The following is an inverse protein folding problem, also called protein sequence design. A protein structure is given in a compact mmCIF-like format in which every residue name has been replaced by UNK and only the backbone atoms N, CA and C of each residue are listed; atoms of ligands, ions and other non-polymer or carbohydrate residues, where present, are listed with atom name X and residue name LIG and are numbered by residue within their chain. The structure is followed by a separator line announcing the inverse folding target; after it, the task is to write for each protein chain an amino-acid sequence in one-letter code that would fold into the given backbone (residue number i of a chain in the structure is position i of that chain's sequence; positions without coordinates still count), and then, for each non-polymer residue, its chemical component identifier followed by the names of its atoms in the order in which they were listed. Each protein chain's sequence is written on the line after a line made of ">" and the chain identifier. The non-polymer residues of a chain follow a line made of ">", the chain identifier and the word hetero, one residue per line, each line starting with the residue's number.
data_IF_692079880082
#
_entry.id   IF_692079880082
#
_cell.length_a   1.000
_cell.length_b   1.000
_cell.length_c   1.000
_cell.angle_alpha   90.00
_cell.angle_beta   90.00
_cell.angle_gamma   90.00
#
_symmetry.space_group_name_H-M   'P 1'
#
loop_
_entity.id
_entity.type
_entity.pdbx_description
1 polymer ?
#
# COMPACT_ATOMS: atom_id res chain seq x y z
N UNK A 1 -23.00 16.40 -16.45
CA UNK A 1 -24.21 17.23 -15.84
C UNK A 1 -23.52 18.04 -15.02
N UNK A 2 -24.18 19.49 -14.83
CA UNK A 2 -23.65 20.26 -13.89
C UNK A 2 -23.89 20.19 -12.41
N UNK A 3 -22.80 19.61 -11.96
CA UNK A 3 -22.89 19.60 -10.41
C UNK A 3 -23.43 20.63 -9.41
N UNK A 4 -23.67 20.02 -8.61
CA UNK A 4 -24.28 21.38 -7.37
C UNK A 4 -25.40 22.67 -7.99
N UNK A 5 -26.14 22.11 -8.92
CA UNK A 5 -27.50 22.56 -9.48
C UNK A 5 -28.44 21.87 -8.93
N UNK A 6 -29.85 22.75 -8.37
CA UNK A 6 -30.84 23.10 -8.05
C UNK A 6 -31.43 22.61 -9.62
N UNK A 7 -32.11 21.55 -10.03
CA UNK A 7 -32.97 21.09 -11.38
C UNK A 7 -34.66 21.09 -11.08
N UNK A 8 -35.43 21.90 -11.57
CA UNK A 8 -36.80 21.71 -11.77
C UNK A 8 -37.11 20.65 -12.71
N UNK A 9 -37.79 19.54 -12.16
CA UNK A 9 -38.43 18.44 -12.66
C UNK A 9 -39.85 18.10 -12.56
N UNK A 10 -40.75 17.85 -13.28
CA UNK A 10 -41.60 17.77 -13.74
C UNK A 10 -42.55 16.52 -14.27
N UNK A 11 -43.00 15.80 -13.31
CA UNK A 11 -43.96 14.07 -13.80
C UNK A 11 -45.23 14.60 -14.07
N UNK A 12 -45.33 13.92 -14.64
CA UNK A 12 -46.16 13.63 -15.30
C UNK A 12 -47.08 11.84 -15.52
N UNK A 13 -48.26 11.47 -15.52
CA UNK A 13 -48.74 10.36 -15.29
C UNK A 13 -49.86 10.50 -15.80
N UNK A 14 -51.07 9.14 -16.70
CA UNK A 14 -52.14 8.67 -16.75
C UNK A 14 -52.53 7.93 -16.07
N UNK A 15 -53.35 8.43 -15.11
CA UNK A 15 -54.35 7.43 -14.49
C UNK A 15 -55.33 6.53 -14.70
N UNK A 16 -55.73 5.25 -14.58
CA UNK A 16 -57.09 4.53 -14.94
C UNK A 16 -57.21 4.06 -14.08
N UNK A 17 -58.98 4.39 -13.16
CA UNK A 17 -58.83 3.63 -12.28
C UNK A 17 -60.48 2.66 -13.12
N UNK A 18 -60.09 1.46 -12.41
CA UNK A 18 -61.47 0.77 -13.25
C UNK A 18 -62.88 0.67 -12.69
N UNK A 19 -63.89 1.00 -13.05
CA UNK A 19 -65.55 1.32 -12.11
C UNK A 19 -66.06 -0.04 -11.89
N UNK A 20 -65.23 -1.13 -11.94
CA UNK A 20 -66.24 -1.97 -11.87
C UNK A 20 -67.57 -2.72 -13.03
N UNK A 21 -68.09 -1.89 -14.03
CA UNK A 21 -68.73 -2.23 -14.75
C UNK A 21 -68.52 -2.29 -15.83
N UNK A 22 -66.95 -2.75 -16.31
CA UNK A 22 -65.82 -3.08 -17.30
C UNK A 22 -65.69 -1.57 -18.00
N UNK A 23 -66.45 -0.57 -17.32
CA UNK A 23 -65.68 0.93 -18.28
C UNK A 23 -64.70 1.43 -17.42
N UNK A 24 -63.98 2.36 -17.75
CA UNK A 24 -63.16 3.05 -17.16
C UNK A 24 -62.76 4.46 -17.01
N UNK A 25 -62.19 5.08 -15.46
CA UNK A 25 -62.04 6.26 -15.37
C UNK A 25 -60.27 6.81 -15.72
N UNK A 26 -60.18 7.65 -16.95
CA UNK A 26 -58.61 8.05 -17.16
C UNK A 26 -58.59 9.35 -16.30
N UNK A 27 -57.83 9.58 -15.28
CA UNK A 27 -57.27 10.83 -15.08
C UNK A 27 -55.99 10.89 -15.28
N UNK A 28 -55.54 12.01 -14.81
CA UNK A 28 -54.00 12.64 -14.83
C UNK A 28 -53.09 12.98 -13.57
N UNK A 29 -52.40 12.33 -13.31
CA UNK A 29 -51.33 13.02 -12.25
C UNK A 29 -50.59 13.22 -12.14
N UNK A 30 -49.93 14.92 -11.67
CA UNK A 30 -48.74 15.60 -11.45
C UNK A 30 -47.57 15.08 -10.15
N UNK A 31 -46.73 15.23 -10.12
CA UNK A 31 -45.77 15.00 -9.27
C UNK A 31 -46.53 16.13 -8.18
N UNK A 32 -46.07 15.80 -7.06
CA UNK A 32 -46.41 17.38 -5.64
C UNK A 32 -45.86 18.34 -5.85
N UNK A 33 -45.84 19.48 -5.96
CA UNK A 33 -44.72 20.57 -6.35
C UNK A 33 -45.74 21.68 -6.32
N UNK A 34 -44.48 22.55 -6.63
CA UNK A 34 -45.43 24.31 -7.06
C UNK A 34 -46.14 24.14 -8.40
N UNK A 35 -46.85 25.36 -8.82
CA UNK A 35 -47.84 25.37 -10.08
C UNK A 35 -46.95 25.80 -11.09
N UNK A 36 -46.75 25.23 -12.13
CA UNK A 36 -46.24 25.80 -13.50
C UNK A 36 -46.97 27.17 -13.77
N UNK A 37 -48.21 27.20 -13.85
CA UNK A 37 -48.33 28.38 -14.13
C UNK A 37 -49.78 28.94 -12.93
N UNK A 38 -50.04 30.03 -12.82
CA UNK A 38 -50.66 30.54 -11.69
C UNK A 38 -52.07 30.36 -12.29
N UNK A 39 -52.64 30.35 -13.23
CA UNK A 39 -54.06 30.06 -13.96
C UNK A 39 -54.32 28.85 -15.11
N UNK A 40 -54.83 28.20 -15.03
CA UNK A 40 -55.38 27.05 -16.39
C UNK A 40 -55.02 25.54 -16.52
N UNK A 41 -53.60 25.63 -15.67
CA UNK A 41 -53.14 24.06 -15.81
C UNK A 41 -52.71 24.01 -14.26
N UNK A 42 -53.00 22.66 -14.39
CA UNK A 42 -52.69 22.02 -12.49
C UNK A 42 -51.65 21.43 -12.91
N UNK A 43 -50.41 21.29 -14.15
CA UNK A 43 -49.12 20.79 -13.59
C UNK A 43 -48.01 21.28 -12.91
N UNK A 44 -47.79 20.23 -12.28
CA UNK A 44 -46.23 20.79 -11.38
C UNK A 44 -45.04 20.48 -11.37
N UNK A 45 -44.21 21.27 -10.62
CA UNK A 45 -42.86 20.85 -10.52
C UNK A 45 -42.53 20.93 -9.21
N UNK A 46 -41.35 20.15 -8.56
CA UNK A 46 -40.79 19.55 -7.73
C UNK A 46 -39.22 20.05 -8.11
N UNK A 47 -38.51 20.66 -7.32
CA UNK A 47 -37.02 21.09 -7.10
C UNK A 47 -36.26 19.91 -6.34
N UNK A 48 -35.22 19.43 -7.53
CA UNK A 48 -34.15 18.26 -7.08
C UNK A 48 -32.95 18.74 -7.14
N UNK A 49 -32.50 18.63 -5.81
CA UNK A 49 -30.71 18.92 -5.91
C UNK A 49 -30.21 18.09 -6.29
N UNK A 50 -28.96 18.05 -7.52
CA UNK A 50 -28.48 16.96 -7.86
C UNK A 50 -27.20 17.34 -7.20
N UNK A 51 -26.69 17.20 -6.24
CA UNK A 51 -25.41 16.73 -5.34
C UNK A 51 -24.77 15.66 -5.77
N UNK A 52 -23.32 16.10 -6.32
CA UNK A 52 -22.49 15.30 -6.26
C UNK A 52 -21.54 14.69 -5.55
N UNK A 53 -21.23 12.92 -5.28
CA UNK A 53 -20.77 13.15 -4.27
C UNK A 53 -19.74 13.77 -4.66
N UNK A 54 -18.73 14.71 -3.50
CA UNK A 54 -17.58 15.29 -3.71
C UNK A 54 -16.67 13.78 -3.59
N UNK A 55 -16.03 13.64 -4.78
CA UNK A 55 -14.82 12.90 -4.56
C UNK A 55 -14.12 13.17 -3.86
N UNK A 56 -14.17 12.97 -2.42
CA UNK A 56 -12.98 13.11 -1.16
C UNK A 56 -11.43 12.66 -1.34
N UNK A 57 -11.52 13.65 -1.89
CA UNK A 57 -9.71 13.45 -2.57
C UNK A 57 -9.36 12.39 -2.84
N UNK A 58 -9.21 11.53 -4.31
CA UNK A 58 -9.06 10.55 -4.60
C UNK A 58 -7.63 10.15 -4.01
N UNK A 59 -7.31 8.77 -3.07
CA UNK A 59 -6.35 8.70 -1.99
C UNK A 59 -5.25 8.89 -3.11
N UNK A 60 -4.14 9.51 -2.20
CA UNK A 60 -3.01 10.10 -2.93
C UNK A 60 -2.64 9.19 -4.19
N UNK A 61 -2.45 8.87 -5.30
CA UNK A 61 -1.98 7.79 -5.98
C UNK A 61 -0.69 7.59 -5.79
N UNK A 62 -0.54 6.52 -5.05
CA UNK A 62 0.73 6.24 -4.56
C UNK A 62 1.67 5.68 -5.56
N UNK A 63 2.96 6.78 -5.91
CA UNK A 63 3.36 6.34 -7.20
C UNK A 63 4.55 5.31 -6.25
N UNK A 64 4.71 3.82 -6.40
CA UNK A 64 5.73 3.56 -5.55
C UNK A 64 6.81 3.44 -6.93
N UNK A 65 7.82 3.60 -6.59
CA UNK A 65 8.98 3.75 -6.54
C UNK A 65 9.86 2.38 -7.18
N UNK A 66 8.67 1.38 -7.38
CA UNK A 66 9.79 -0.04 -7.50
C UNK A 66 9.69 -0.60 -6.35
N UNK A 67 10.03 -1.67 -6.15
CA UNK A 67 10.38 -3.12 -5.41
C UNK A 67 11.70 -3.18 -5.63
N UNK A 68 12.58 -3.46 -4.70
CA UNK A 68 13.89 -3.57 -4.02
C UNK A 68 13.94 -4.79 -2.98
N UNK A 69 14.63 -6.19 -3.54
CA UNK A 69 15.16 -6.83 -2.48
C UNK A 69 15.86 -6.43 -1.17
N UNK A 70 15.41 -6.89 0.06
CA UNK A 70 16.47 -6.51 1.41
C UNK A 70 16.29 -7.50 2.13
N UNK A 71 17.87 -7.86 2.71
CA UNK A 71 18.41 -8.03 3.93
C UNK A 71 18.67 -7.75 5.47
N UNK A 72 18.65 -8.28 6.49
CA UNK A 72 19.28 -8.18 7.37
C UNK A 72 21.10 -8.29 7.08
N UNK A 73 21.53 -7.20 7.96
CA UNK A 73 22.93 -7.34 7.85
C UNK A 73 23.40 -8.59 8.96
N UNK A 74 24.28 -9.25 8.58
CA UNK A 74 24.77 -10.57 9.46
C UNK A 74 26.78 -11.05 8.99
N UNK A 75 26.99 -11.83 10.34
CA UNK A 75 27.98 -12.45 10.12
C UNK A 75 28.36 -13.39 8.40
N UNK A 76 27.18 -14.08 8.41
CA UNK A 76 28.23 -14.82 7.07
C UNK A 76 27.18 -14.70 6.04
N UNK A 77 28.09 -14.53 4.74
CA UNK A 77 26.87 -14.07 3.64
C UNK A 77 26.37 -15.44 2.84
N UNK A 78 25.45 -15.48 1.96
CA UNK A 78 25.28 -16.37 1.37
C UNK A 78 26.09 -17.04 0.36
N UNK A 79 27.24 -16.16 -0.24
CA UNK A 79 28.33 -17.07 -0.49
C UNK A 79 29.13 -17.70 0.36
N UNK A 80 29.50 -17.08 1.17
CA UNK A 80 30.14 -17.43 2.28
C UNK A 80 30.10 -19.04 3.10
N UNK A 81 28.82 -19.43 2.90
CA UNK A 81 27.60 -20.38 3.39
C UNK A 81 27.89 -21.72 2.09
N UNK A 82 28.72 -21.24 0.79
CA UNK A 82 28.27 -21.54 -0.21
C UNK A 82 27.17 -22.16 -1.09
N UNK A 83 25.80 -21.63 -0.48
CA UNK A 83 24.99 -21.70 -1.15
C UNK A 83 24.70 -21.04 -2.64
N UNK A 84 25.60 -19.78 -2.99
CA UNK A 84 25.34 -19.77 -4.37
C UNK A 84 26.97 -18.81 -4.68
N UNK A 85 26.77 -18.85 -5.60
CA UNK A 85 27.98 -18.08 -6.64
C UNK A 85 27.90 -16.77 -6.93
N UNK A 86 26.73 -15.83 -6.59
CA UNK A 86 26.02 -14.78 -7.13
C UNK A 86 24.84 -13.87 -6.46
N UNK A 87 24.60 -14.43 -5.55
CA UNK A 87 23.06 -14.09 -5.51
C UNK A 87 23.36 -13.18 -3.61
N UNK A 88 23.40 -12.42 -3.20
CA UNK A 88 23.72 -11.61 -2.17
C UNK A 88 22.97 -11.47 -1.34
N UNK A 89 22.68 -11.34 0.32
CA UNK A 89 21.76 -11.61 1.28
C UNK A 89 22.89 -12.42 2.65
N UNK A 90 22.55 -12.26 4.01
CA UNK A 90 23.14 -12.16 4.97
C UNK A 90 22.38 -13.46 5.68
N UNK A 91 22.99 -14.10 6.73
CA UNK A 91 22.72 -15.12 8.12
C UNK A 91 23.12 -14.15 8.96
N UNK A 92 22.54 -14.05 10.17
CA UNK A 92 22.94 -13.29 11.23
C UNK A 92 22.95 -14.63 12.14
N UNK A 93 23.62 -15.08 13.26
CA UNK A 93 23.93 -16.23 14.50
C UNK A 93 23.51 -15.63 15.49
N UNK A 94 22.45 -16.25 16.13
CA UNK A 94 22.19 -15.43 17.75
C UNK A 94 22.40 -16.73 18.33
N UNK A 95 22.84 -16.30 19.58
CA UNK A 95 22.61 -16.65 20.70
C UNK A 95 21.60 -16.74 22.04
N UNK A 96 21.56 -17.52 23.08
CA UNK A 96 20.96 -17.35 23.74
C UNK A 96 21.46 -16.53 24.99
N UNK A 97 20.57 -15.35 25.20
CA UNK A 97 21.25 -14.45 25.90
C UNK A 97 21.42 -13.03 24.97
N UNK A 98 21.37 -12.92 23.54
CA UNK A 98 21.34 -12.24 22.98
C UNK A 98 20.37 -10.97 22.93
N UNK A 99 20.60 -9.59 22.75
CA UNK A 99 19.75 -8.36 22.60
C UNK A 99 20.46 -7.49 21.88
N UNK A 100 19.96 -7.69 20.38
CA UNK A 100 20.55 -6.35 19.88
C UNK A 100 20.01 -6.20 18.35
N UNK A 101 20.47 -4.97 17.71
CA UNK A 101 19.96 -4.55 16.76
C UNK A 101 21.31 -4.63 15.12
N UNK A 102 20.13 -4.93 14.17
CA UNK A 102 21.60 -4.90 13.04
C UNK A 102 20.71 -4.49 12.20
N UNK A 103 21.48 -3.40 10.71
CA UNK A 103 20.63 -2.81 9.92
C UNK A 103 19.94 -3.67 9.00
N UNK A 104 19.32 -3.15 8.19
CA UNK A 104 18.31 -4.19 6.73
C UNK A 104 18.80 -3.35 5.52
N UNK A 105 19.50 -3.89 4.70
CA UNK A 105 19.58 -3.20 3.74
C UNK A 105 19.44 -3.73 2.40
N UNK A 106 18.53 -2.48 1.55
CA UNK A 106 18.01 -3.17 0.09
C UNK A 106 18.84 -2.68 -1.18
N UNK A 107 19.08 -3.53 -2.05
CA UNK A 107 19.75 -3.44 -3.11
C UNK A 107 21.54 -3.58 -3.22
N UNK A 108 21.98 -4.20 -1.88
CA UNK A 108 23.64 -4.49 -1.30
C UNK A 108 23.91 -5.10 -2.26
N UNK A 109 23.62 -5.63 -3.82
CA UNK A 109 24.14 -6.30 -4.50
C UNK A 109 26.05 -6.45 -4.37
N UNK A 110 25.92 -8.35 -4.61
CA UNK A 110 27.18 -8.59 -3.96
C UNK A 110 27.74 -8.21 -2.64
N UNK A 111 27.20 -7.92 -1.79
CA UNK A 111 27.19 -8.03 -0.45
C UNK A 111 27.89 -7.18 -0.20
N UNK A 112 27.72 -5.80 -0.98
CA UNK A 112 28.80 -4.58 -0.79
C UNK A 112 27.34 -3.44 -0.68
N UNK A 113 27.72 -3.35 1.31
CA UNK A 113 26.94 -2.40 1.64
C UNK A 113 26.63 -0.74 1.42
N UNK A 114 28.13 -0.57 0.49
CA UNK A 114 28.26 0.62 0.08
C UNK A 114 27.69 1.10 -1.31
N UNK A 115 26.73 -0.21 -1.47
CA UNK A 115 26.24 -0.06 -3.08
C UNK A 115 24.50 0.08 -2.65
N UNK A 116 24.35 -0.82 -1.41
CA UNK A 116 23.20 -0.62 -0.64
C UNK A 116 22.77 0.46 -0.08
N UNK A 117 20.94 0.79 0.21
CA UNK A 117 20.71 1.36 1.05
C UNK A 117 19.58 0.89 2.37
N UNK A 118 20.50 1.64 3.77
CA UNK A 118 19.78 1.04 4.76
C UNK A 118 18.56 1.25 4.92
N UNK A 119 17.22 0.01 4.60
CA UNK A 119 15.97 0.95 4.91
C UNK A 119 15.08 0.41 6.10
N UNK A 120 15.83 -0.32 7.03
CA UNK A 120 14.97 -0.90 8.06
C UNK A 120 16.10 -1.22 9.32
N UNK A 121 15.79 -1.98 10.13
CA UNK A 121 16.58 -2.23 11.51
C UNK A 121 15.82 -3.55 11.64
N UNK A 122 16.64 -4.55 11.78
CA UNK A 122 15.84 -6.09 12.57
C UNK A 122 16.98 -5.70 14.05
N UNK A 123 15.18 -5.89 14.90
CA UNK A 123 15.50 -6.11 15.95
C UNK A 123 15.61 -7.74 16.61
N UNK A 124 16.53 -8.16 17.37
CA UNK A 124 16.50 -9.44 17.86
C UNK A 124 16.80 -9.85 19.11
N UNK A 125 15.85 -10.32 20.32
CA UNK A 125 15.84 -10.98 21.66
C UNK A 125 15.91 -11.95 21.73
N UNK A 126 16.71 -13.07 22.21
CA UNK A 126 16.80 -14.55 22.36
C UNK A 126 17.29 -14.85 23.63
N UNK A 127 15.93 -14.72 24.83
CA UNK A 127 16.15 -14.76 26.15
C UNK A 127 15.71 -16.22 26.61
N UNK A 128 15.90 -17.16 27.35
CA UNK A 128 16.07 -18.25 27.87
C UNK A 128 14.87 -19.01 26.89
N UNK A 129 15.33 -19.15 25.61
CA UNK A 129 14.93 -20.02 24.96
C UNK A 129 13.55 -19.23 24.23
N UNK A 130 13.36 -18.33 24.25
CA UNK A 130 12.32 -17.35 23.98
C UNK A 130 12.91 -16.13 22.75
N UNK A 131 12.72 -16.75 21.03
CA UNK A 131 13.23 -15.81 20.12
C UNK A 131 11.98 -14.79 20.06
N UNK A 132 12.51 -13.47 19.86
CA UNK A 132 11.62 -12.35 19.47
C UNK A 132 12.62 -12.05 18.27
N UNK A 133 11.89 -11.92 16.95
CA UNK A 133 12.39 -11.10 16.18
C UNK A 133 11.78 -9.79 15.11
N UNK A 134 11.87 -8.63 15.26
CA UNK A 134 10.99 -7.52 14.81
C UNK A 134 11.91 -7.14 13.72
N UNK A 135 11.23 -6.87 12.47
CA UNK A 135 11.06 -6.11 11.73
C UNK A 135 11.05 -4.50 11.67
N UNK A 136 12.09 -3.04 11.75
CA UNK A 136 11.83 -1.86 12.01
C UNK A 136 12.01 -1.13 10.73
N UNK A 137 10.98 -0.77 10.25
CA UNK A 137 11.47 0.01 8.64
C UNK A 137 11.57 1.56 8.79
N UNK A 138 12.55 2.31 8.74
CA UNK A 138 12.79 3.31 8.16
C UNK A 138 11.36 4.22 7.56
N UNK A 139 11.43 5.62 8.00
CA UNK A 139 10.75 6.34 7.60
C UNK A 139 10.87 6.80 5.85
N UNK A 140 9.58 6.48 5.33
CA UNK A 140 9.64 6.41 4.09
C UNK A 140 9.95 4.82 2.52
N UNK A 141 9.93 4.01 4.19
CA UNK A 141 10.25 2.69 3.50
C UNK A 141 8.73 1.70 4.28
N UNK A 142 8.37 0.82 3.30
CA UNK A 142 7.46 -0.11 3.74
C UNK A 142 7.68 -1.63 3.02
N UNK A 143 7.42 -2.41 3.40
CA UNK A 143 8.18 -3.99 3.33
C UNK A 143 6.58 -4.18 2.60
N UNK A 144 6.62 -5.06 1.33
CA UNK A 144 5.59 -5.66 0.26
C UNK A 144 5.52 -7.11 0.53
N UNK A 145 6.54 -7.56 0.90
CA UNK A 145 6.82 -9.07 1.56
C UNK A 145 7.97 -9.29 2.24
N UNK A 146 7.59 -10.49 3.33
CA UNK A 146 8.97 -11.13 4.40
C UNK A 146 8.35 -12.00 4.13
N UNK A 147 10.01 -12.72 4.59
CA UNK A 147 10.34 -14.02 4.16
C UNK A 147 11.01 -14.34 5.61
N UNK A 148 11.26 -15.11 6.46
CA UNK A 148 11.94 -14.92 7.89
C UNK A 148 12.87 -16.76 7.84
N UNK A 149 13.59 -16.90 7.97
CA UNK A 149 13.86 -18.50 8.55
C UNK A 149 14.63 -18.47 9.81
N UNK A 150 14.39 -19.04 10.48
CA UNK A 150 14.64 -19.48 12.01
C UNK A 150 15.72 -21.13 11.79
N UNK A 151 16.62 -21.68 12.13
CA UNK A 151 16.96 -22.70 11.87
C UNK A 151 18.45 -22.94 13.05
N UNK A 152 18.43 -24.19 13.60
CA UNK A 152 19.72 -24.39 14.47
C UNK A 152 20.86 -24.63 13.18
N UNK A 153 20.61 -24.92 12.08
CA UNK A 153 21.58 -25.41 10.95
C UNK A 153 22.07 -24.04 10.30
N UNK A 154 23.26 -23.99 9.61
CA UNK A 154 23.06 -23.05 8.44
C UNK A 154 21.97 -23.37 7.34
N UNK A 155 21.76 -21.86 6.68
CA UNK A 155 20.61 -22.05 5.54
C UNK A 155 21.58 -22.66 4.70
N UNK A 156 20.45 -23.73 3.69
CA UNK A 156 21.33 -24.72 3.12
C UNK A 156 20.79 -24.29 2.06
N UNK A 157 19.71 -23.71 1.17
CA UNK A 157 18.85 -23.05 0.26
C UNK A 157 18.17 -21.34 0.39
N UNK A 158 18.21 -20.94 -0.96
CA UNK A 158 17.67 -19.42 -0.81
C UNK A 158 16.08 -19.55 -1.34
N UNK A 159 15.94 -20.90 -1.28
CA UNK A 159 14.25 -21.27 -2.22
C UNK A 159 13.11 -20.86 -1.17
N UNK A 160 11.87 -20.67 -1.32
CA UNK A 160 11.10 -20.24 -0.54
C UNK A 160 10.43 -21.00 0.26
N UNK A 161 10.71 -21.99 -0.09
CA UNK A 161 10.40 -23.55 1.01
C UNK A 161 11.18 -24.10 2.06
N UNK A 162 12.43 -23.02 2.00
CA UNK A 162 13.26 -23.23 3.23
C UNK A 162 13.06 -22.37 4.51
N UNK A 163 11.89 -20.66 4.36
CA UNK A 163 11.71 -20.14 5.10
C UNK A 163 10.55 -20.67 6.07
N UNK A 164 11.32 -20.08 7.76
CA UNK A 164 10.31 -20.72 8.88
C UNK A 164 8.52 -19.78 8.58
N UNK A 165 8.57 -18.10 8.27
CA UNK A 165 7.90 -17.41 8.00
C UNK A 165 7.38 -17.07 6.52
N UNK A 166 6.57 -17.11 5.67
CA UNK A 166 6.44 -16.87 4.35
C UNK A 166 5.15 -15.62 4.41
N UNK A 167 5.56 -14.14 4.54
CA UNK A 167 4.06 -13.31 4.14
C UNK A 167 4.46 -12.50 3.15
N UNK A 168 3.50 -12.32 2.14
CA UNK A 168 3.01 -12.19 0.56
C UNK A 168 1.85 -11.00 1.02
N UNK A 169 2.34 -9.77 0.29
CA UNK A 169 1.31 -8.92 0.66
C UNK A 169 0.73 -8.67 2.43
N UNK A 170 1.54 -8.01 3.12
CA UNK A 170 1.49 -8.05 4.70
C UNK A 170 0.04 -6.96 4.35
N UNK A 171 -0.41 -7.30 5.92
CA UNK A 171 -1.74 -5.72 6.01
C UNK A 171 -1.37 -4.49 6.34
N UNK A 172 -2.28 -3.76 6.25
CA UNK A 172 -1.90 -2.44 6.37
C UNK A 172 -1.51 -2.16 7.64
N UNK A 173 -0.24 -1.57 7.60
CA UNK A 173 0.26 -1.09 9.52
C UNK A 173 1.53 -2.06 9.58
N UNK A 174 1.52 -3.22 9.02
CA UNK A 174 2.14 -4.79 9.14
C UNK A 174 3.09 -4.12 8.08
N UNK A 175 3.67 -3.62 7.08
CA UNK A 175 4.72 -2.76 6.15
C UNK A 175 5.79 -2.34 7.16
N UNK A 176 5.39 -1.31 8.00
CA UNK A 176 6.15 -0.57 8.58
C UNK A 176 6.75 -1.34 9.95
N UNK A 177 6.28 -2.36 10.16
CA UNK A 177 6.83 -3.44 11.81
C UNK A 177 5.94 -4.92 11.46
N UNK A 178 6.88 -5.49 11.47
CA UNK A 178 6.42 -6.90 11.65
C UNK A 178 7.38 -7.48 12.63
N UNK A 179 6.18 -8.60 13.44
CA UNK A 179 7.38 -9.33 14.99
C UNK A 179 6.88 -10.42 14.87
N UNK A 180 8.03 -11.54 14.77
CA UNK A 180 7.62 -13.21 15.25
C UNK A 180 8.44 -13.26 16.51
N UNK A 181 7.81 -14.42 16.85
CA UNK A 181 7.99 -14.97 18.03
C UNK A 181 8.18 -16.00 18.07
N UNK A 182 8.97 -17.12 18.52
CA UNK A 182 9.18 -18.43 18.99
C UNK A 182 9.88 -19.01 19.63
N UNK A 183 9.71 -20.59 20.13
CA UNK A 183 10.29 -20.90 21.33
C UNK A 183 11.52 -22.02 20.58
N UNK A 184 12.61 -21.76 21.04
CA UNK A 184 14.01 -22.50 20.69
C UNK A 184 14.91 -23.28 22.11
N UNK A 185 15.27 -24.50 21.50
CA UNK A 185 15.79 -25.49 22.73
C UNK A 185 17.12 -25.32 22.81
N UNK A 186 17.19 -24.55 21.07
CA UNK A 186 18.95 -25.02 21.08
C UNK A 186 19.84 -23.39 21.60
N UNK A 187 21.33 -23.67 21.78
CA UNK A 187 22.33 -22.47 22.38
C UNK A 187 22.44 -21.44 21.33
N UNK A 188 21.99 -21.41 20.15
CA UNK A 188 22.11 -20.95 19.13
C UNK A 188 21.49 -21.03 18.08
N UNK A 189 20.66 -20.13 17.15
CA UNK A 189 19.98 -20.20 15.78
C UNK A 189 20.84 -19.37 14.97
N UNK A 190 20.17 -19.77 13.68
CA UNK A 190 20.98 -19.18 12.29
C UNK A 190 19.45 -18.31 12.15
N UNK A 191 19.42 -16.30 11.50
CA UNK A 191 18.23 -16.25 11.27
C UNK A 191 18.40 -15.74 9.81
N UNK A 192 18.05 -15.84 8.73
CA UNK A 192 17.77 -15.06 7.42
C UNK A 192 16.88 -14.04 7.52
N UNK A 193 16.53 -12.67 7.62
CA UNK A 193 15.79 -11.81 7.85
C UNK A 193 15.70 -11.55 6.11
N UNK A 194 14.38 -11.41 5.38
CA UNK A 194 14.66 -11.00 3.75
C UNK A 194 13.19 -10.33 4.33
N UNK A 195 13.36 -9.49 3.15
CA UNK A 195 12.12 -8.40 2.61
C UNK A 195 12.16 -7.80 1.72
N UNK A 196 10.75 -8.07 0.98
CA UNK A 196 10.56 -7.06 -0.67
C UNK A 196 10.42 -5.73 -0.11
N UNK A 197 11.12 -4.39 -0.14
CA UNK A 197 10.93 -3.13 0.30
C UNK A 197 10.62 -2.14 -0.80
N UNK A 198 9.79 -1.09 -0.76
CA UNK A 198 9.21 -0.15 -1.36
C UNK A 198 9.65 1.10 -1.13
N UNK A 199 10.38 2.14 -1.60
CA UNK A 199 9.86 3.45 -0.93
C UNK A 199 8.76 3.84 -0.51
N UNK A 200 8.18 4.09 0.74
CA UNK A 200 6.76 4.34 0.95
C UNK A 200 6.90 6.20 0.86
N UNK A 201 6.03 5.98 -0.11
CA UNK A 201 5.00 7.28 0.36
C UNK A 201 5.87 8.83 0.18
N UNK A 202 6.37 9.39 -1.58
CA UNK A 202 6.03 10.96 -1.53
C UNK A 202 4.76 11.21 -1.32
N UNK A 203 3.93 11.81 -0.60
CA UNK A 203 2.61 12.43 -0.75
C UNK A 203 2.68 13.68 -1.60
N UNK A 204 2.76 13.38 -2.85
CA UNK A 204 2.51 14.18 -3.85
C UNK A 204 1.38 15.17 -2.98
N UNK A 205 1.45 16.28 -3.06
CA UNK A 205 0.11 17.26 -2.68
C UNK A 205 -0.66 17.15 -4.00
N UNK A 206 -2.02 16.63 -4.11
CA UNK A 206 -2.80 16.65 -5.23
C UNK A 206 -2.61 17.90 -6.14
N UNK A 207 -2.19 17.85 -6.87
CA UNK A 207 -2.15 19.03 -8.09
C UNK A 207 -3.89 19.24 -8.35
N UNK A 208 -4.05 20.37 -7.52
CA UNK A 208 -5.37 20.99 -7.94
C UNK A 208 -4.90 21.86 -8.82
N UNK A 209 -5.54 21.16 -10.26
CA UNK A 209 -5.55 21.59 -11.37
C UNK A 209 -6.60 23.05 -11.34
N UNK A 210 -6.56 23.90 -11.19
CA UNK A 210 -7.84 25.26 -11.49
C UNK A 210 -7.68 25.06 -12.94
N UNK A 211 -8.24 24.86 -13.76
CA UNK A 211 -8.52 25.28 -15.28
C UNK A 211 -7.82 26.42 -15.50
N UNK A 212 -7.13 26.69 -16.17
CA UNK A 212 -5.85 27.73 -16.83
C UNK A 212 -4.63 28.62 -16.22
N UNK A 213 -3.53 27.88 -16.85
CA UNK A 213 -2.46 28.77 -17.45
C UNK A 213 -1.53 28.97 -16.27
N UNK A 214 -0.66 28.61 -15.83
CA UNK A 214 0.89 29.47 -15.42
C UNK A 214 1.86 28.19 -15.41
N UNK A 215 2.87 28.50 -16.27
CA UNK A 215 4.02 27.61 -16.57
C UNK A 215 4.98 28.06 -15.15
N UNK A 216 4.85 27.29 -14.13
CA UNK A 216 6.22 27.38 -13.42
C UNK A 216 7.17 26.13 -13.37
N UNK A 217 8.47 26.83 -14.16
CA UNK A 217 9.51 26.03 -14.12
C UNK A 217 10.43 25.41 -12.60
N UNK A 218 9.29 24.61 -11.88
CA UNK A 218 9.60 24.28 -10.36
C UNK A 218 10.81 22.69 -11.46
N UNK A 219 11.51 22.49 -10.98
CA UNK A 219 12.50 21.84 -11.33
C UNK A 219 11.91 20.04 -11.00
N UNK A 220 11.38 19.44 -11.62
CA UNK A 220 10.88 18.29 -11.69
C UNK A 220 12.26 17.51 -11.92
N UNK A 221 12.97 16.85 -11.06
CA UNK A 221 14.32 16.33 -10.63
C UNK A 221 13.45 14.91 -11.85
N UNK A 222 13.44 15.00 -12.59
CA UNK A 222 12.64 13.61 -13.38
C UNK A 222 13.71 12.29 -12.57
N UNK A 223 13.00 11.09 -12.60
CA UNK A 223 13.69 9.77 -12.61
C UNK A 223 14.91 9.75 -13.53
N UNK A 224 15.79 10.18 -13.54
CA UNK A 224 16.88 9.95 -14.77
C UNK A 224 17.08 8.66 -15.32
N UNK A 225 16.50 8.26 -16.39
CA UNK A 225 16.58 6.97 -16.99
C UNK A 225 18.67 7.61 -17.95
N UNK A 226 19.11 7.20 -17.21
CA UNK A 226 20.73 7.39 -17.87
C UNK A 226 21.29 5.81 -17.57
N UNK A 227 21.34 5.71 -18.57
CA UNK A 227 22.07 3.69 -18.91
C UNK A 227 23.23 3.67 -17.48
N UNK A 228 23.01 2.60 -16.88
CA UNK A 228 23.68 2.03 -15.56
C UNK A 228 23.59 3.07 -14.47
N UNK A 229 23.31 2.10 -13.29
CA UNK A 229 23.12 2.17 -11.90
C UNK A 229 21.49 2.87 -11.82
N UNK A 230 21.18 1.77 -10.53
CA UNK A 230 19.50 2.03 -10.05
C UNK A 230 18.80 2.93 -9.40
N UNK A 231 17.75 3.88 -10.14
CA UNK A 231 17.22 4.55 -9.89
C UNK A 231 16.45 4.65 -8.38
N UNK A 232 17.28 5.51 -7.44
CA UNK A 232 16.68 5.51 -6.03
C UNK A 232 16.66 7.22 -5.87
N UNK A 233 15.68 7.38 -5.23
CA UNK A 233 15.39 9.09 -5.54
C UNK A 233 16.12 9.23 -3.88
N UNK A 234 17.15 10.31 -4.74
CA UNK A 234 17.48 10.89 -3.56
C UNK A 234 17.44 12.43 -3.21
N UNK A 235 17.36 12.86 -1.87
CA UNK A 235 16.31 14.00 -1.44
C UNK A 235 17.29 15.54 -1.80
#
# INVERSE_FOLDING_TARGET
>A
MPCDVTGLLAGHAAVRRDNGDGGFQTETGWIDGEQIIDKGSWAMFSSVDFTCPVDTALPPVEKTCGTETAYALGGQTFIDLGITNSRWGWQVTVDDGDDFTTPIYAGAGQNDITKGTEVGKLAVSYLKGELTVTYLMLDGFVMEDLHLNVSEDDLVSIAPGHYTVVEEGLADGEESKFTYTSYETAASVNVVAHAVVEVGRINLPALISPAGVASAKGEITTCASSASTTPICQS
#
